data_IF_664113536568
#
_entry.id   IF_664113536568
#
_cell.length_a   1.000
_cell.length_b   1.000
_cell.length_c   1.000
_cell.angle_alpha   90.00
_cell.angle_beta   90.00
_cell.angle_gamma   90.00
#
_symmetry.space_group_name_H-M   'P 1'
#
loop_
_entity.id
_entity.type
_entity.pdbx_description
1 polymer ?
#
# COMPACT_ATOMS: atom_id res chain seq x y z
N UNK A 1 -21.96 0.90 -4.40
CA UNK A 1 -21.40 -0.23 -4.51
C UNK A 1 -19.87 -0.53 -4.59
N UNK A 2 -19.53 -1.56 -4.18
CA UNK A 2 -17.65 -1.60 -4.29
C UNK A 2 -17.89 -2.92 -5.36
N UNK A 3 -16.37 -2.56 -6.19
CA UNK A 3 -16.83 -3.21 -7.31
C UNK A 3 -16.09 -4.22 -7.47
N UNK A 4 -16.56 -5.63 -7.83
CA UNK A 4 -16.73 -7.14 -7.54
C UNK A 4 -15.29 -7.32 -7.78
N UNK A 5 -14.70 -6.32 -8.40
CA UNK A 5 -12.84 -6.55 -8.50
C UNK A 5 -12.18 -5.73 -8.22
N UNK A 6 -12.22 -4.76 -6.77
CA UNK A 6 -12.30 -3.25 -6.40
C UNK A 6 -10.12 -3.53 -6.06
N UNK A 7 -10.01 -4.88 -5.59
CA UNK A 7 -8.50 -5.36 -4.89
C UNK A 7 -7.84 -5.63 -6.41
N UNK A 8 -8.01 -5.91 -7.08
CA UNK A 8 -7.38 -6.50 -8.80
C UNK A 8 -7.37 -4.74 -9.11
N UNK A 9 -8.18 -3.44 -9.17
CA UNK A 9 -8.03 -2.36 -9.28
C UNK A 9 -6.92 -1.54 -8.89
N UNK A 10 -7.15 -1.82 -7.78
CA UNK A 10 -6.51 -1.29 -6.99
C UNK A 10 -5.09 -1.74 -6.81
N UNK A 11 -4.29 -3.00 -7.29
CA UNK A 11 -2.83 -3.36 -6.99
C UNK A 11 -2.56 -3.16 -8.57
N UNK A 12 -2.92 -2.50 -9.92
CA UNK A 12 -2.55 -2.65 -11.31
C UNK A 12 -1.02 -2.18 -11.44
N UNK A 13 -1.29 -1.23 -10.40
CA UNK A 13 0.55 0.08 -10.27
C UNK A 13 1.50 -0.40 -8.84
N UNK A 14 2.05 -2.13 -8.99
CA UNK A 14 2.81 -2.91 -8.01
C UNK A 14 4.04 -1.60 -8.31
N UNK A 15 3.86 -1.33 -6.69
CA UNK A 15 4.93 -0.69 -6.25
C UNK A 15 5.04 0.88 -6.10
N UNK A 16 3.64 1.37 -6.92
CA UNK A 16 3.53 3.07 -6.16
C UNK A 16 4.04 3.85 -5.19
N UNK A 17 3.88 2.93 -3.97
CA UNK A 17 3.62 3.61 -2.97
C UNK A 17 4.87 3.29 -2.40
N UNK A 18 5.91 2.47 -3.00
CA UNK A 18 7.31 2.27 -2.99
C UNK A 18 7.96 3.35 -3.46
N UNK A 19 7.68 4.01 -4.49
CA UNK A 19 8.39 4.83 -5.13
C UNK A 19 7.79 6.14 -4.27
N UNK A 20 6.43 6.26 -4.14
CA UNK A 20 6.17 7.56 -3.43
C UNK A 20 7.39 7.54 -2.12
N UNK A 21 7.64 6.66 -1.46
CA UNK A 21 8.57 6.56 -0.66
C UNK A 21 9.78 6.99 -0.49
N UNK A 22 10.41 6.72 -2.04
CA UNK A 22 11.45 6.43 -1.88
C UNK A 22 12.67 5.28 -1.58
N UNK A 23 11.49 4.14 -1.26
CA UNK A 23 12.17 3.01 -1.22
C UNK A 23 12.61 2.12 -2.23
N UNK A 24 14.10 1.49 -2.10
CA UNK A 24 14.57 0.73 -3.06
C UNK A 24 13.88 -0.40 -3.62
N UNK A 25 13.74 -0.67 -4.76
CA UNK A 25 13.25 -1.72 -5.47
C UNK A 25 13.75 -3.22 -4.78
N UNK A 26 12.62 -3.78 -4.35
CA UNK A 26 13.21 -5.24 -3.62
C UNK A 26 13.29 -5.26 -2.40
N UNK A 27 13.30 -4.15 -1.51
CA UNK A 27 13.50 -3.77 -0.13
C UNK A 27 11.78 -3.65 0.63
N UNK A 28 11.53 -4.19 1.72
CA UNK A 28 10.88 -4.02 2.48
C UNK A 28 10.04 -2.62 2.75
N UNK A 29 8.92 -2.05 2.48
CA UNK A 29 8.71 -0.69 3.17
C UNK A 29 9.36 -0.95 4.42
N UNK A 30 9.75 0.11 5.18
CA UNK A 30 9.64 0.25 6.33
C UNK A 30 8.52 0.59 7.30
N UNK A 31 8.28 -0.06 8.49
CA UNK A 31 6.86 0.28 8.98
C UNK A 31 6.76 1.84 9.71
N UNK A 32 7.87 2.32 9.58
CA UNK A 32 7.36 3.58 10.13
C UNK A 32 6.80 4.66 9.24
N UNK A 33 7.92 4.39 7.75
CA UNK A 33 7.62 5.04 6.76
C UNK A 33 6.42 4.74 6.08
N UNK A 34 5.41 3.25 6.45
CA UNK A 34 4.24 2.53 6.16
C UNK A 34 3.31 3.35 6.94
N UNK A 35 3.52 3.50 8.15
CA UNK A 35 2.84 4.31 8.99
C UNK A 35 2.36 5.77 8.69
N UNK A 36 3.61 6.30 8.41
CA UNK A 36 3.32 7.74 8.51
C UNK A 36 2.63 7.72 7.13
N UNK A 37 3.07 7.21 5.97
CA UNK A 37 1.64 7.19 4.93
C UNK A 37 0.52 6.63 4.98
N UNK A 38 0.49 6.17 5.73
CA UNK A 38 -1.16 5.53 6.44
C UNK A 38 -2.06 6.75 7.07
N UNK A 39 -1.13 7.41 7.51
CA UNK A 39 -2.16 8.61 8.36
C UNK A 39 -2.27 9.82 7.33
N UNK A 40 -1.42 9.50 6.54
CA UNK A 40 -1.38 10.46 5.49
C UNK A 40 -3.20 10.31 4.97
N UNK A 41 -3.83 11.36 4.01
CA UNK A 41 -4.94 11.80 3.60
C UNK A 41 -4.35 11.56 1.66
N UNK A 42 -5.49 11.14 1.39
CA UNK A 42 -5.04 11.38 -0.27
C UNK A 42 -5.28 10.21 -0.60
N UNK A 43 -4.64 9.57 -2.01
CA UNK A 43 -4.24 8.40 -2.73
C UNK A 43 -2.73 7.79 -2.20
N UNK A 44 -2.17 8.85 -1.31
CA UNK A 44 -0.57 7.86 -0.47
C UNK A 44 -1.24 6.91 0.58
N UNK A 45 -2.39 7.44 1.25
CA UNK A 45 -2.84 7.03 2.58
C UNK A 45 -3.71 5.93 2.24
N UNK A 46 -4.33 5.77 1.16
CA UNK A 46 -5.11 4.70 0.84
C UNK A 46 -4.44 3.94 0.39
N UNK A 47 -2.87 3.74 -0.51
CA UNK A 47 -2.33 3.16 -0.79
C UNK A 47 -1.50 2.20 0.64
N UNK A 48 -0.91 2.96 1.37
CA UNK A 48 -0.75 2.78 2.61
C UNK A 48 -1.37 1.50 3.63
N UNK A 49 -2.41 2.29 4.06
CA UNK A 49 -3.53 1.17 4.58
C UNK A 49 -3.74 0.30 3.96
N UNK A 50 -3.95 0.05 2.55
CA UNK A 50 -4.25 -1.37 1.99
C UNK A 50 -3.33 -2.25 1.66
N UNK A 51 -1.78 -1.58 1.96
CA UNK A 51 -0.52 -2.44 1.43
C UNK A 51 -0.40 -2.77 3.21
N UNK A 52 -1.03 -2.42 4.16
CA UNK A 52 -1.22 -3.04 5.61
C UNK A 52 -2.46 -4.10 5.73
N UNK A 53 -3.54 -3.88 5.26
CA UNK A 53 -4.53 -5.08 5.36
C UNK A 53 -3.62 -5.99 4.26
N UNK A 54 -2.92 -6.42 3.36
CA UNK A 54 -2.82 -7.13 2.73
C UNK A 54 -1.46 -7.26 3.24
N UNK A 55 -0.87 -6.86 3.79
CA UNK A 55 0.41 -7.67 4.76
C UNK A 55 -0.44 -8.70 5.73
N UNK A 56 -1.59 -8.34 6.39
CA UNK A 56 -1.79 -9.25 7.27
C UNK A 56 -2.89 -10.08 7.22
N UNK A 57 -3.32 -9.78 5.82
CA UNK A 57 -4.05 -11.38 5.09
C UNK A 57 -3.05 -12.52 4.57
N UNK A 58 -1.62 -11.47 4.37
CA UNK A 58 -0.95 -12.77 4.12
C UNK A 58 0.53 -13.25 4.69
N UNK A 59 0.37 -13.07 6.02
CA UNK A 59 1.98 -13.64 6.58
C UNK A 59 1.15 -14.81 7.41
N UNK A 60 -0.57 -15.29 7.01
CA UNK A 60 -1.19 -16.68 7.52
C UNK A 60 0.01 -18.34 6.71
#
# INVERSE_FOLDING_TARGET
MAEKKWIQGAVKHPGALRKELGVKKGEKIPEKKLDAAAKKSGKEGKRARLAKTLRKMGSK
#
